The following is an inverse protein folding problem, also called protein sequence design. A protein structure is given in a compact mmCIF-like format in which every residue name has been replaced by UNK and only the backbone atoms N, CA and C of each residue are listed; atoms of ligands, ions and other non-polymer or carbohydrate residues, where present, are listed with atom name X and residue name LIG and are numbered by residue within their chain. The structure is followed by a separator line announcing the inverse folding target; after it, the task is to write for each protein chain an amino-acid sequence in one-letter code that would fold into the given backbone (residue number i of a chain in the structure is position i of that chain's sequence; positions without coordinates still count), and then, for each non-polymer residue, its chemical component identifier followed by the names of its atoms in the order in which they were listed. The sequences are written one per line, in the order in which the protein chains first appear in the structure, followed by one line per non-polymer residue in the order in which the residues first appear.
data_IF_503992921932
#
_entry.id   IF_503992921932
#
_cell.length_a   1.000
_cell.length_b   1.000
_cell.length_c   1.000
_cell.angle_alpha   90.00
_cell.angle_beta   90.00
_cell.angle_gamma   90.00
#
_symmetry.space_group_name_H-M   'P 1'
#
loop_
_entity.id
_entity.type
_entity.pdbx_description
1 polymer ?
#
# COMPACT_ATOMS: atom_id res chain seq x y z
N UNK A 1 -18.74 -8.55 9.71
CA UNK A 1 -17.56 -7.64 9.89
C UNK A 1 -16.88 -7.07 11.12
N UNK A 2 -15.57 -7.64 11.49
CA UNK A 2 -14.80 -6.68 12.47
C UNK A 2 -14.37 -6.51 12.19
N UNK A 3 -14.53 -4.36 12.76
CA UNK A 3 -13.85 -3.36 12.95
C UNK A 3 -12.17 -3.92 12.81
N UNK A 4 -11.39 -4.18 11.72
CA UNK A 4 -10.01 -4.34 12.10
C UNK A 4 -9.47 -2.55 13.40
N UNK A 5 -9.81 -2.74 14.07
CA UNK A 5 -8.88 -2.21 15.37
C UNK A 5 -7.49 -1.52 14.77
N UNK A 6 -7.81 -0.07 14.20
CA UNK A 6 -6.20 0.51 13.69
C UNK A 6 -5.49 0.38 14.92
N UNK A 7 -4.17 0.25 14.81
CA UNK A 7 -3.14 -0.15 15.87
C UNK A 7 -2.95 1.17 16.55
N UNK A 8 -2.92 2.49 15.74
CA UNK A 8 -2.85 3.69 15.89
C UNK A 8 -3.77 4.50 16.14
N UNK A 9 -3.27 5.32 17.27
CA UNK A 9 -4.41 5.85 18.53
C UNK A 9 -5.01 7.05 16.91
N UNK A 10 -6.68 7.17 17.04
CA UNK A 10 -7.49 7.80 16.41
C UNK A 10 -6.76 9.55 16.04
N UNK A 11 -6.39 10.21 14.89
CA UNK A 11 -6.02 11.01 14.37
C UNK A 11 -4.54 11.73 14.96
N UNK A 12 -3.83 10.61 14.91
CA UNK A 12 -2.46 10.81 15.19
C UNK A 12 -1.96 10.62 13.69
N UNK A 13 -0.38 11.74 13.84
CA UNK A 13 0.18 11.43 12.30
C UNK A 13 0.46 10.24 11.81
N UNK A 14 0.90 9.12 12.64
CA UNK A 14 0.85 7.79 11.96
C UNK A 14 -0.41 7.24 11.95
N UNK A 15 -1.59 7.21 12.62
CA UNK A 15 -2.67 6.60 11.91
C UNK A 15 -3.45 7.42 10.68
N UNK A 16 -2.70 8.68 10.22
CA UNK A 16 -2.90 9.32 9.25
C UNK A 16 -2.06 8.92 7.69
N UNK A 17 -0.97 8.93 8.14
CA UNK A 17 -0.14 8.06 6.95
C UNK A 17 -0.29 6.95 7.22
N UNK A 18 -0.40 5.91 7.62
CA UNK A 18 -0.57 4.19 7.21
C UNK A 18 -2.29 4.66 6.63
N UNK A 19 -2.98 4.79 6.65
CA UNK A 19 -4.33 5.30 6.58
C UNK A 19 -4.43 5.63 4.82
N UNK A 20 -3.68 6.63 4.78
CA UNK A 20 -3.14 6.79 3.12
C UNK A 20 -2.46 5.74 2.15
N UNK A 21 -1.48 5.24 3.23
CA UNK A 21 -0.67 3.89 2.50
C UNK A 21 -2.04 2.62 2.28
N UNK A 22 -2.72 2.05 3.00
CA UNK A 22 -3.45 1.41 2.93
C UNK A 22 -4.32 1.48 1.91
N UNK A 23 -4.84 2.41 1.76
CA UNK A 23 -5.69 3.07 0.63
C UNK A 23 -5.15 3.00 -0.52
N UNK A 24 -3.95 3.21 -0.57
CA UNK A 24 -2.89 3.38 -2.05
C UNK A 24 -3.26 1.89 -2.76
N UNK A 25 -2.62 0.94 -1.09
CA UNK A 25 -2.26 -0.62 -1.24
C UNK A 25 -3.43 -1.25 -2.09
N UNK A 26 -4.41 -1.00 -1.14
CA UNK A 26 -5.84 -1.33 -1.47
C UNK A 26 -6.05 -0.99 -2.71
N UNK A 27 -6.84 0.25 -3.61
CA UNK A 27 -6.44 0.50 -4.72
C UNK A 27 -5.69 -0.15 -6.19
N UNK A 28 -4.30 -0.50 -5.87
CA UNK A 28 -3.00 -1.09 -6.43
C UNK A 28 -3.93 -2.75 -6.76
N UNK A 29 -4.16 -3.32 -5.24
CA UNK A 29 -4.50 -4.72 -4.96
C UNK A 29 -6.20 -5.14 -6.40
N UNK A 30 -6.33 -4.28 -6.19
CA UNK A 30 -7.84 -3.82 -7.13
C UNK A 30 -7.41 -3.50 -8.40
N UNK A 31 -6.63 -3.08 -8.79
CA UNK A 31 -5.83 -2.37 -10.14
C UNK A 31 -5.23 -3.89 -10.51
N UNK A 32 -4.56 -4.63 -9.51
CA UNK A 32 -3.61 -5.54 -10.12
C UNK A 32 -4.36 -7.26 -10.32
N UNK A 33 -5.78 -7.29 -9.50
CA UNK A 33 -6.79 -8.31 -10.09
C UNK A 33 -7.24 -8.02 -11.45
N UNK A 34 -7.63 -6.37 -11.53
CA UNK A 34 -8.95 -6.51 -12.90
C UNK A 34 -7.36 -6.58 -14.00
N UNK A 35 -6.09 -6.06 -13.71
CA UNK A 35 -5.07 -6.63 -14.71
C UNK A 35 -4.80 -7.51 -15.33
N UNK A 36 -4.86 -8.94 -14.46
CA UNK A 36 -4.93 -9.95 -14.98
C UNK A 36 -5.86 -10.90 -15.11
N UNK A 37 -7.70 -10.40 -15.31
CA UNK A 37 -8.42 -11.38 -15.30
C UNK A 37 -9.46 -10.51 -16.28
N UNK A 38 -9.20 -9.49 -17.01
CA UNK A 38 -9.57 -8.72 -17.93
C UNK A 38 -9.17 -9.22 -19.72
N UNK A 39 -10.23 -9.23 -20.34
CA UNK A 39 -10.08 -9.38 -21.79
C UNK A 39 -9.50 -7.80 -22.26
N UNK A 40 -8.46 -7.70 -22.65
CA UNK A 40 -8.92 -5.90 -22.95
C UNK A 40 -7.70 -5.84 -24.34
N UNK A 41 -8.35 -4.97 -25.44
CA UNK A 41 -7.89 -4.40 -26.44
C UNK A 41 -6.93 -3.84 -26.19
N UNK A 42 -5.89 -3.93 -27.81
CA UNK A 42 -4.77 -3.17 -27.79
C UNK A 42 -4.65 -1.55 -27.23
N UNK A 43 -6.03 -0.77 -27.65
CA UNK A 43 -5.87 0.99 -27.91
C UNK A 43 -6.09 0.96 -26.11
N UNK A 44 -6.86 0.16 -25.16
CA UNK A 44 -7.37 0.48 -23.66
C UNK A 44 -5.89 0.02 -22.92
N UNK A 45 -4.89 -0.75 -23.33
CA UNK A 45 -4.23 -1.42 -22.71
C UNK A 45 -3.07 0.05 -22.64
N UNK A 46 -2.50 0.20 -24.07
CA UNK A 46 -1.70 1.24 -24.11
C UNK A 46 -2.16 2.57 -23.60
N UNK A 47 -3.03 2.96 -23.29
CA UNK A 47 -4.14 4.37 -22.45
C UNK A 47 -3.89 3.96 -21.34
N UNK A 48 -3.84 2.49 -20.49
CA UNK A 48 -3.88 2.32 -19.18
C UNK A 48 -2.41 2.40 -18.87
N UNK A 49 -1.58 1.84 -19.91
CA UNK A 49 -0.06 2.24 -19.71
C UNK A 49 0.69 3.06 -19.19
N UNK A 50 0.02 4.17 -20.14
CA UNK A 50 0.65 5.65 -20.04
C UNK A 50 0.17 6.35 -18.58
N UNK A 51 -0.66 6.06 -17.85
CA UNK A 51 -1.48 6.37 -16.45
C UNK A 51 -0.92 5.98 -15.56
N UNK A 52 -0.64 4.67 -15.77
CA UNK A 52 0.51 3.47 -14.51
C UNK A 52 2.15 4.44 -14.48
N UNK A 53 2.88 4.42 -15.76
CA UNK A 53 3.95 5.35 -15.89
C UNK A 53 3.59 6.27 -15.84
N UNK A 54 2.90 7.19 -15.16
CA UNK A 54 2.76 8.30 -14.92
C UNK A 54 2.37 8.40 -13.72
N UNK A 55 2.00 7.60 -12.63
CA UNK A 55 1.74 7.62 -11.77
C UNK A 55 3.00 7.03 -10.70
N UNK A 56 4.44 6.07 -11.51
CA UNK A 56 5.18 5.57 -11.43
C UNK A 56 6.29 6.66 -11.16
N UNK A 57 6.36 7.54 -12.39
CA UNK A 57 7.15 9.08 -12.04
C UNK A 57 6.72 10.06 -10.90
N UNK A 58 5.31 9.81 -10.87
CA UNK A 58 5.37 10.85 -9.34
C UNK A 58 5.88 10.15 -7.89
N UNK A 59 5.37 9.09 -8.39
CA UNK A 59 5.95 8.18 -7.25
C UNK A 59 7.79 8.15 -6.93
N UNK A 60 8.41 8.51 -7.91
CA UNK A 60 10.00 8.55 -8.25
C UNK A 60 10.16 9.73 -7.86
N UNK A 61 9.47 10.46 -7.71
CA UNK A 61 9.54 12.33 -7.17
C UNK A 61 9.75 12.16 -5.75
N UNK A 62 8.81 11.56 -5.24
CA UNK A 62 8.58 11.14 -4.08
C UNK A 62 10.07 10.78 -2.88
N UNK A 63 10.59 11.04 -1.89
CA UNK A 63 11.48 10.72 -1.24
C UNK A 63 11.39 9.17 -1.30
N UNK A 64 12.33 8.55 -1.35
CA UNK A 64 11.98 6.71 -1.37
C UNK A 64 12.99 6.84 0.22
N UNK A 65 12.58 5.40 0.53
CA UNK A 65 13.24 4.97 1.66
C UNK A 65 14.22 3.29 1.35
N UNK A 66 15.29 3.23 1.44
CA UNK A 66 16.15 2.63 1.49
C UNK A 66 15.81 0.97 1.84
N UNK A 67 14.53 0.97 2.75
CA UNK A 67 14.44 -0.41 3.78
C UNK A 67 13.83 -0.05 4.97
N UNK A 68 13.10 -0.83 5.90
CA UNK A 68 12.23 -1.13 6.88
C UNK A 68 12.90 -0.37 8.05
N UNK A 69 14.30 -0.67 8.23
CA UNK A 69 15.26 0.21 9.16
C UNK A 69 15.00 2.09 8.95
N UNK A 70 15.58 2.26 7.86
CA UNK A 70 15.20 3.23 7.37
C UNK A 70 13.83 4.41 6.92
N UNK A 71 12.80 3.62 7.06
CA UNK A 71 10.97 4.21 7.62
C UNK A 71 11.22 3.88 8.75
N UNK A 72 11.60 3.08 9.39
CA UNK A 72 11.20 3.26 11.07
C UNK A 72 12.19 4.50 11.92
N UNK A 73 12.98 4.65 11.28
CA UNK A 73 13.70 5.70 12.10
C UNK A 73 13.37 7.29 11.29
N UNK A 74 12.09 7.37 10.66
CA UNK A 74 11.02 8.59 10.49
C UNK A 74 10.12 8.77 11.36
N UNK A 75 10.25 9.39 12.24
CA UNK A 75 9.47 9.38 14.02
C UNK A 75 8.05 9.44 13.52
N UNK A 76 7.54 10.27 12.68
CA UNK A 76 6.04 9.89 12.61
C UNK A 76 5.50 8.49 11.33
N UNK A 77 6.16 7.13 11.67
CA UNK A 77 5.66 6.42 11.24
C UNK A 77 5.73 4.77 12.27
N UNK A 78 5.84 5.59 13.69
CA UNK A 78 5.74 4.04 14.60
C UNK A 78 7.44 3.32 14.62
N UNK A 79 6.93 2.47 15.89
CA UNK A 79 7.77 1.71 15.83
C UNK A 79 8.20 0.72 15.06
N UNK A 80 9.17 0.32 14.54
CA UNK A 80 9.79 -1.13 14.02
C UNK A 80 8.66 -2.08 13.40
N UNK A 81 8.14 -2.27 14.46
CA UNK A 81 7.19 -3.53 14.63
C UNK A 81 5.66 -3.13 13.74
N UNK A 82 5.09 -1.37 13.97
CA UNK A 82 4.66 -1.09 13.12
C UNK A 82 4.77 -0.47 11.69
N UNK A 83 6.25 -0.51 11.29
CA UNK A 83 6.46 -0.56 10.22
C UNK A 83 6.31 -1.69 9.80
N UNK A 84 6.95 -3.18 10.26
CA UNK A 84 7.03 -4.47 9.71
C UNK A 84 5.34 -5.15 9.52
N UNK A 85 3.98 -4.75 10.27
CA UNK A 85 2.85 -4.78 10.33
C UNK A 85 2.32 -3.90 8.82
N UNK A 86 3.00 -2.82 8.50
CA UNK A 86 2.05 -2.30 7.01
C UNK A 86 3.07 -3.22 6.00
N UNK A 87 4.32 -3.42 6.01
CA UNK A 87 5.40 -3.24 4.73
C UNK A 87 5.42 -4.95 4.39
N UNK A 88 5.18 -5.50 5.57
CA UNK A 88 5.90 -6.77 5.44
C UNK A 88 4.85 -7.96 4.01
N UNK A 89 5.45 -8.33 2.83
CA UNK A 89 5.06 -9.05 2.13
C UNK A 89 4.02 -10.23 2.08
N UNK A 90 4.10 -10.84 3.21
CA UNK A 90 2.87 -11.64 3.73
C UNK A 90 1.62 -10.97 5.02
N UNK A 91 0.65 -10.19 5.04
CA UNK A 91 0.19 -9.95 6.11
C UNK A 91 0.07 -8.01 5.96
N UNK A 92 1.31 -7.32 5.12
CA UNK A 92 1.04 -6.19 5.54
C UNK A 92 0.07 -5.31 4.62
N UNK A 93 -0.86 -4.52 6.31
CA UNK A 93 -1.59 -3.53 5.18
C UNK A 93 -1.42 -2.86 4.19
N UNK A 94 -0.46 -2.41 3.88
CA UNK A 94 0.00 -1.10 3.41
C UNK A 94 1.06 -1.93 2.41
N UNK A 95 0.87 -3.20 1.83
CA UNK A 95 1.77 -3.94 1.07
C UNK A 95 0.61 -4.45 -0.43
N UNK A 96 1.29 -3.80 -1.27
CA UNK A 96 0.29 -3.61 -2.78
C UNK A 96 0.04 -5.33 -3.18
N UNK A 97 1.10 -6.04 -2.67
CA UNK A 97 1.25 -7.56 -3.45
C UNK A 97 0.62 -8.33 -2.13
N UNK A 98 0.51 -7.71 -0.63
CA UNK A 98 -0.11 -8.64 0.17
C UNK A 98 -1.50 -9.13 0.26
N UNK A 99 -2.12 -10.40 0.12
CA UNK A 99 -3.09 -10.93 0.59
C UNK A 99 -4.07 -10.28 1.85
N UNK A 100 -5.15 -9.91 0.99
CA UNK A 100 -5.87 -9.63 2.56
C UNK A 100 -6.52 -10.63 3.16
N UNK A 101 -5.67 -11.27 3.92
CA UNK A 101 -5.29 -12.45 4.74
C UNK A 101 -6.16 -11.35 6.09
N UNK A 102 -7.27 -12.00 6.42
CA UNK A 102 -8.31 -12.09 7.55
C UNK A 102 -7.97 -13.24 8.27
N UNK A 103 -7.55 -12.67 9.84
CA UNK A 103 -7.17 -13.67 10.41
C UNK A 103 -8.57 -14.05 11.20
N UNK A 104 -8.50 -15.46 10.51
CA UNK A 104 -10.13 -16.04 11.46
C UNK A 104 -10.01 -17.19 12.23
N UNK A 105 -10.36 -17.04 13.70
CA UNK A 105 -9.66 -17.53 14.76
C UNK A 105 -11.21 -18.53 14.84
#
# INVERSE_FOLDING_TARGET
MAAATSPYDPGSPEATYWQARQRLASATRALNEKLVSTDIDPELAAALTEKIEGLTAELSQAQQVDGLVDMAKRGERGTIDDVMGELVSVGGRSHPCSPELLWQE
#
